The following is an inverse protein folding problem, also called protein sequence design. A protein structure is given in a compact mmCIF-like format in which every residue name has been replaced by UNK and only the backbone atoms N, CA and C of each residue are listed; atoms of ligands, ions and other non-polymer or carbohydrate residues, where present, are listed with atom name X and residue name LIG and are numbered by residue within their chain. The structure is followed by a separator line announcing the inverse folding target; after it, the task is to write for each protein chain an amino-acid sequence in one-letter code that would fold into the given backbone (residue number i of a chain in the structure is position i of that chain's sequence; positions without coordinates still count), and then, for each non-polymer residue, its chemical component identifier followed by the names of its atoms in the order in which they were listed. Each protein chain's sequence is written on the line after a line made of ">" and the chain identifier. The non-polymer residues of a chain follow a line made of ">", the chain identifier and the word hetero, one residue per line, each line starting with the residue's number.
data_IF_952334160269
#
_entry.id   IF_952334160269
#
_cell.length_a   1.000
_cell.length_b   1.000
_cell.length_c   1.000
_cell.angle_alpha   90.00
_cell.angle_beta   90.00
_cell.angle_gamma   90.00
#
_symmetry.space_group_name_H-M   'P 1'
#
loop_
_entity.id
_entity.type
_entity.pdbx_description
1 polymer ?
#
# COMPACT_ATOMS: atom_id res chain seq x y z
N UNK A 1 -8.56 -14.05 -1.01
CA UNK A 1 -7.28 -13.63 -0.47
C UNK A 1 -6.86 -13.93 0.76
N UNK A 2 -5.84 -14.05 1.64
CA UNK A 2 -5.60 -13.68 2.83
C UNK A 2 -4.71 -13.10 3.04
N UNK A 3 -4.55 -12.27 4.34
CA UNK A 3 -3.67 -11.32 4.93
C UNK A 3 -2.06 -12.15 4.65
N UNK A 4 -1.46 -13.44 5.11
CA UNK A 4 -0.90 -14.28 4.83
C UNK A 4 -0.19 -13.74 3.53
N UNK A 5 -1.43 -14.25 2.73
CA UNK A 5 -0.42 -14.05 1.28
C UNK A 5 -0.28 -12.62 0.52
N UNK A 6 -0.58 -11.51 0.97
CA UNK A 6 -0.08 -10.03 1.04
C UNK A 6 1.27 -10.33 1.55
N UNK A 7 0.79 -10.61 2.28
CA UNK A 7 3.00 -10.46 3.10
C UNK A 7 3.50 -10.93 2.81
N UNK A 8 3.19 -12.48 2.12
CA UNK A 8 4.52 -13.12 1.15
C UNK A 8 5.19 -13.21 -0.14
N UNK A 9 3.57 -11.94 -0.78
CA UNK A 9 3.99 -11.46 -1.51
C UNK A 9 4.61 -9.52 -2.02
N UNK A 10 4.64 -9.48 -0.62
CA UNK A 10 5.31 -7.86 -0.40
C UNK A 10 5.91 -8.00 1.08
N UNK A 11 6.75 -8.55 0.93
CA UNK A 11 7.50 -8.73 2.23
C UNK A 11 8.38 -7.56 2.71
N UNK A 12 8.87 -6.87 1.62
CA UNK A 12 9.45 -5.46 0.99
C UNK A 12 8.62 -4.25 1.58
N UNK A 13 7.10 -4.23 1.44
CA UNK A 13 5.92 -3.10 1.97
C UNK A 13 5.22 -3.76 3.14
N UNK A 14 5.61 -4.44 3.60
CA UNK A 14 4.61 -5.24 4.98
C UNK A 14 5.53 -5.39 5.93
N UNK A 15 5.99 -4.63 7.14
CA UNK A 15 6.16 -4.32 8.01
C UNK A 15 6.02 -6.08 9.03
N UNK A 16 6.99 -6.44 9.67
CA UNK A 16 6.88 -8.03 10.01
C UNK A 16 5.72 -7.52 11.25
N UNK A 17 5.84 -6.44 11.79
CA UNK A 17 4.96 -6.57 13.21
C UNK A 17 3.59 -5.38 12.94
N UNK A 18 3.52 -5.31 11.55
CA UNK A 18 2.75 -4.21 11.23
C UNK A 18 0.82 -5.40 11.12
N UNK A 19 -0.27 -4.50 11.67
CA UNK A 19 -0.85 -5.40 11.52
C UNK A 19 -2.17 -5.05 11.05
N UNK A 20 -3.13 -5.54 10.01
CA UNK A 20 -3.85 -5.40 8.98
C UNK A 20 -5.27 -5.99 9.42
N UNK A 21 -6.48 -5.47 9.62
CA UNK A 21 -7.70 -5.61 10.02
C UNK A 21 -8.39 -4.90 9.18
N UNK A 22 -8.44 -5.04 8.33
CA UNK A 22 -9.48 -5.27 6.87
C UNK A 22 -10.80 -6.07 6.53
N UNK A 23 -11.58 -5.20 5.77
CA UNK A 23 -12.42 -6.39 5.31
C UNK A 23 -11.34 -6.91 3.86
N UNK A 24 -12.19 -8.43 4.27
CA UNK A 24 -11.21 -9.44 3.08
C UNK A 24 -11.08 -9.17 1.76
N UNK A 25 -11.88 -8.30 1.22
CA UNK A 25 -12.28 -8.15 -0.16
C UNK A 25 -11.63 -7.20 -0.53
N UNK A 26 -11.03 -5.74 0.26
CA UNK A 26 -10.33 -4.88 -0.17
C UNK A 26 -8.72 -5.32 0.15
N UNK A 27 -8.53 -6.39 0.47
CA UNK A 27 -6.94 -7.65 0.32
C UNK A 27 -6.29 -7.45 -1.14
N UNK A 28 -7.40 -8.07 -1.93
CA UNK A 28 -6.78 -7.75 -3.32
C UNK A 28 -6.35 -6.11 -3.79
N UNK A 29 -7.16 -5.14 -3.58
CA UNK A 29 -6.68 -3.84 -4.02
C UNK A 29 -5.61 -3.53 -3.24
N UNK A 30 -5.36 -3.49 -2.43
CA UNK A 30 -3.98 -3.67 -1.49
C UNK A 30 -2.83 -4.22 -2.59
N UNK A 31 -2.65 -5.60 -2.62
CA UNK A 31 -2.18 -6.23 -3.04
C UNK A 31 -1.69 -5.40 -4.79
N UNK A 32 -2.64 -5.00 -5.38
CA UNK A 32 -2.76 -4.53 -6.93
C UNK A 32 -1.83 -2.77 -6.37
N UNK A 33 -2.30 -2.17 -5.45
CA UNK A 33 -1.42 -0.88 -4.97
C UNK A 33 -0.05 -1.15 -4.52
N UNK A 34 0.12 -2.24 -4.33
CA UNK A 34 1.62 -2.92 -3.79
C UNK A 34 2.52 -3.02 -4.93
N UNK A 35 1.57 -3.99 -6.04
CA UNK A 35 2.20 -3.79 -7.17
C UNK A 35 2.83 -2.47 -7.55
N UNK A 36 1.54 -1.69 -7.81
CA UNK A 36 1.75 -0.64 -8.83
C UNK A 36 2.74 0.08 -7.84
N UNK A 37 3.29 0.38 -6.72
CA UNK A 37 4.15 1.03 -6.16
C UNK A 37 5.67 0.70 -6.62
N UNK A 38 5.86 -1.01 -6.52
CA UNK A 38 7.13 -1.76 -6.96
C UNK A 38 7.41 -1.37 -9.03
N UNK A 39 6.11 -0.75 -9.37
CA UNK A 39 6.49 -0.68 -10.84
C UNK A 39 7.03 0.36 -10.99
N UNK A 40 6.92 1.40 -10.30
CA UNK A 40 6.68 2.95 -9.55
C UNK A 40 8.16 3.19 -9.61
N UNK A 41 8.45 2.84 -8.84
CA UNK A 41 9.98 2.24 -7.99
C UNK A 41 11.26 1.64 -8.86
N UNK A 42 10.77 0.70 -9.14
CA UNK A 42 11.81 0.15 -9.84
C UNK A 42 12.80 -0.97 -8.96
N UNK A 43 13.63 -0.64 -9.98
CA UNK A 43 15.12 -1.09 -8.93
C UNK A 43 15.64 0.18 -7.95
N UNK A 44 14.95 1.36 -7.57
CA UNK A 44 14.99 2.17 -6.60
C UNK A 44 14.86 1.69 -5.09
N UNK A 45 14.16 0.55 -5.25
CA UNK A 45 13.21 0.08 -4.33
C UNK A 45 12.33 0.65 -4.13
N UNK A 46 11.06 -0.21 -3.37
CA UNK A 46 10.14 0.82 -3.12
C UNK A 46 10.24 1.70 -1.37
N UNK A 47 10.39 2.70 -1.07
CA UNK A 47 10.18 3.65 -0.38
C UNK A 47 9.19 3.61 0.75
N UNK A 48 8.49 2.93 0.73
CA UNK A 48 6.84 3.16 1.82
C UNK A 48 6.63 1.52 1.90
N UNK A 49 6.10 1.75 3.69
CA UNK A 49 5.96 0.36 4.26
C UNK A 49 5.24 0.60 4.87
N UNK A 50 4.15 -0.68 4.79
CA UNK A 50 3.01 -0.15 5.71
C UNK A 50 3.40 -0.87 7.14
N UNK A 51 2.91 -0.15 7.95
CA UNK A 51 3.01 -0.28 9.13
C UNK A 51 1.74 -1.01 10.15
N UNK A 52 0.42 -0.06 9.49
CA UNK A 52 -0.39 -0.85 10.28
C UNK A 52 -2.20 -0.10 9.49
N UNK A 53 -2.87 -1.13 9.21
CA UNK A 53 -4.26 -0.71 8.39
C UNK A 53 -5.48 -1.04 9.16
N UNK A 54 -6.19 -0.08 9.27
CA UNK A 54 -7.54 -0.25 10.09
C UNK A 54 -8.56 0.45 9.71
N UNK A 55 -9.57 0.03 8.84
CA UNK A 55 -11.11 0.82 8.76
C UNK A 55 -11.53 -0.43 8.37
N UNK A 56 -13.13 0.01 9.11
CA UNK A 56 -14.03 -0.74 8.90
C UNK A 56 -15.41 0.24 7.81
N UNK A 57 -14.97 0.98 7.15
CA UNK A 57 -15.78 1.95 6.38
C UNK A 57 -15.42 1.95 4.52
N UNK A 58 -14.15 2.16 5.08
CA UNK A 58 -13.46 2.11 3.39
C UNK A 58 -12.33 1.22 3.62
N UNK A 59 -11.34 1.74 2.64
CA UNK A 59 -9.65 1.58 2.98
C UNK A 59 -9.09 2.88 2.73
N UNK A 60 -8.33 3.05 3.63
CA UNK A 60 -7.56 4.32 4.17
C UNK A 60 -5.95 3.72 3.99
N UNK A 61 -5.44 4.22 2.84
CA UNK A 61 -4.13 3.91 2.90
C UNK A 61 -3.61 5.29 2.65
N UNK A 62 -2.46 5.53 3.75
CA UNK A 62 -2.28 6.56 4.51
C UNK A 62 -0.60 6.22 3.93
N UNK A 63 -0.82 7.42 3.33
CA UNK A 63 1.00 7.97 2.33
C UNK A 63 1.84 9.00 2.95
N UNK A 64 1.24 9.37 3.99
CA UNK A 64 2.04 10.69 4.59
C UNK A 64 2.50 10.70 5.49
N UNK A 65 1.97 9.82 6.78
CA UNK A 65 2.69 9.14 8.11
C UNK A 65 3.29 8.06 7.69
N UNK A 66 3.67 7.86 6.52
CA UNK A 66 4.16 6.58 5.87
C UNK A 66 5.72 7.28 5.71
N UNK A 67 6.66 6.50 6.36
CA UNK A 67 8.25 6.58 6.25
C UNK A 67 8.65 6.53 4.85
N UNK A 68 9.10 7.47 3.81
CA UNK A 68 9.75 7.39 2.63
C UNK A 68 10.95 7.58 2.97
N UNK A 69 11.77 6.09 2.63
CA UNK A 69 13.34 6.05 2.62
C UNK A 69 14.37 6.18 1.21
N UNK A 70 14.98 6.84 1.37
CA UNK A 70 15.94 6.16 0.19
C UNK A 70 15.53 8.04 -0.60
N UNK A 71 16.55 7.76 -2.24
CA UNK A 71 16.15 8.86 -3.09
C UNK A 71 15.21 9.12 -4.17
N UNK A 72 14.02 9.21 -4.07
CA UNK A 72 13.03 9.30 -4.91
C UNK A 72 12.59 10.51 -5.45
N UNK A 73 12.08 10.46 -6.55
CA UNK A 73 12.00 12.10 -7.06
C UNK A 73 10.96 12.29 -6.73
N UNK A 74 10.30 13.75 -6.67
CA UNK A 74 9.00 14.09 -6.47
C UNK A 74 7.74 13.36 -7.41
N UNK A 75 8.55 13.15 -9.03
CA UNK A 75 7.14 12.91 -9.38
C UNK A 75 6.72 11.48 -9.31
N UNK A 76 7.51 10.63 -8.81
CA UNK A 76 7.77 9.52 -8.35
C UNK A 76 6.62 9.48 -6.83
N UNK A 77 6.94 10.38 -5.99
CA UNK A 77 6.09 9.99 -4.87
C UNK A 77 4.53 10.82 -5.22
N UNK A 78 4.45 11.87 -6.19
CA UNK A 78 2.59 12.51 -6.68
C UNK A 78 2.28 11.31 -7.14
N UNK A 79 2.98 9.97 -8.07
CA UNK A 79 2.47 8.93 -8.19
C UNK A 79 1.70 7.66 -7.52
N UNK A 80 2.40 7.64 -6.82
CA UNK A 80 2.24 6.84 -5.33
C UNK A 80 1.07 7.24 -4.65
N UNK A 81 0.99 8.65 -4.63
CA UNK A 81 -0.33 9.65 -4.18
C UNK A 81 -1.26 9.25 -4.72
N UNK A 82 -0.99 9.58 -6.41
CA UNK A 82 -2.23 9.12 -6.72
C UNK A 82 -2.76 7.81 -6.97
N UNK A 83 -1.99 6.87 -7.24
CA UNK A 83 -2.39 5.43 -6.68
C UNK A 83 -3.65 5.25 -5.50
N UNK A 84 -2.60 5.88 -4.35
CA UNK A 84 -3.43 5.68 -3.13
C UNK A 84 -5.09 6.02 -2.95
N UNK A 85 -5.05 7.49 -3.70
CA UNK A 85 -6.57 7.94 -3.87
C UNK A 85 -7.38 7.18 -4.66
N UNK A 86 -6.59 6.32 -5.44
CA UNK A 86 -7.58 5.81 -6.85
C UNK A 86 -7.84 4.31 -5.55
N UNK A 87 -7.27 3.89 -5.42
CA UNK A 87 -7.46 2.62 -4.28
C UNK A 87 -8.70 2.98 -3.18
N UNK A 88 -8.58 3.77 -2.55
CA UNK A 88 -9.20 4.41 -1.22
C UNK A 88 -10.63 4.72 -2.21
N UNK A 89 -10.69 5.61 -3.44
CA UNK A 89 -11.94 5.72 -4.05
C UNK A 89 -12.69 4.33 -4.09
N UNK A 90 -11.99 3.18 -4.92
CA UNK A 90 -12.96 2.00 -5.32
C UNK A 90 -13.02 1.55 -4.32
N UNK A 91 -12.46 1.22 -3.04
CA UNK A 91 -12.61 0.07 -1.98
C UNK A 91 -14.25 0.62 -1.50
N UNK A 92 -14.75 1.58 -1.87
CA UNK A 92 -15.85 1.98 -1.20
C UNK A 92 -17.43 1.62 -2.32
N UNK A 93 -16.88 1.18 -3.45
CA UNK A 93 -17.49 0.45 -4.37
C UNK A 93 -17.69 -1.24 -4.08
N UNK A 94 -17.05 -1.70 -3.21
CA UNK A 94 -16.82 -2.99 -2.75
C UNK A 94 -17.40 -3.49 -1.68
#
# INVERSE_FOLDING_TARGET
>A
MRESDLRNRHPDLIHADAEINVRSEWLPLIDEYFKHVKEIYGETKPSICLHTAYEDSGLVIDCDDTAWSGNQSREMKQQVRALALDIQRRSRDV
#
